data_IF_081126591355
#
_entry.id   IF_081126591355
#
_cell.length_a   1.000
_cell.length_b   1.000
_cell.length_c   1.000
_cell.angle_alpha   90.00
_cell.angle_beta   90.00
_cell.angle_gamma   90.00
#
_symmetry.space_group_name_H-M   'P 1'
#
loop_
_entity.id
_entity.type
_entity.pdbx_description
1 polymer ?
#
# COMPACT_ATOMS: atom_id res chain seq x y z
N UNK A 1 -33.54 25.87 -53.48
CA UNK A 1 -34.13 24.48 -54.14
C UNK A 1 -33.96 23.31 -53.82
N UNK A 2 -35.04 23.12 -53.04
CA UNK A 2 -35.26 21.60 -51.98
C UNK A 2 -34.10 20.38 -52.54
N UNK A 3 -33.69 19.31 -51.64
CA UNK A 3 -33.75 18.64 -51.25
C UNK A 3 -32.47 17.25 -52.49
N UNK A 4 -32.30 15.91 -52.09
CA UNK A 4 -31.73 15.15 -51.15
C UNK A 4 -30.38 14.87 -50.98
N UNK A 5 -29.42 14.97 -50.01
CA UNK A 5 -29.64 13.26 -49.02
C UNK A 5 -28.88 12.10 -49.59
N UNK A 6 -27.99 12.04 -48.64
CA UNK A 6 -28.03 10.33 -48.14
C UNK A 6 -26.90 9.64 -49.18
N UNK A 7 -25.47 9.37 -48.51
CA UNK A 7 -24.78 8.37 -48.12
C UNK A 7 -23.25 8.32 -47.80
N UNK A 8 -22.59 8.17 -47.22
CA UNK A 8 -21.38 8.22 -46.37
C UNK A 8 -20.72 9.08 -45.33
N UNK A 9 -20.96 8.57 -44.19
CA UNK A 9 -20.68 8.82 -43.16
C UNK A 9 -21.11 7.79 -41.78
N UNK A 10 -21.14 6.29 -42.11
CA UNK A 10 -21.35 5.33 -40.82
C UNK A 10 -20.58 4.10 -41.63
N UNK A 11 -19.42 4.56 -41.04
CA UNK A 11 -18.57 3.19 -40.97
C UNK A 11 -17.11 3.58 -40.68
N UNK A 12 -16.51 4.07 -39.58
CA UNK A 12 -15.70 3.96 -39.34
C UNK A 12 -15.19 4.90 -37.66
N UNK A 13 -16.37 4.42 -36.58
CA UNK A 13 -16.22 4.68 -34.98
C UNK A 13 -16.11 3.62 -34.41
N UNK A 14 -15.42 2.51 -34.97
CA UNK A 14 -15.51 1.14 -34.28
C UNK A 14 -13.76 0.68 -33.99
N UNK A 15 -13.24 1.74 -34.16
CA UNK A 15 -11.85 1.46 -34.37
C UNK A 15 -10.43 2.46 -33.33
N UNK A 16 -11.83 3.36 -32.29
CA UNK A 16 -10.28 4.08 -31.43
C UNK A 16 -11.43 3.79 -29.98
N UNK A 17 -11.57 2.82 -29.70
CA UNK A 17 -11.89 2.35 -28.40
C UNK A 17 -11.49 1.19 -27.76
N UNK A 18 -10.11 0.71 -28.54
CA UNK A 18 -9.37 -0.23 -27.79
C UNK A 18 -8.01 -0.36 -27.71
N UNK A 19 -7.17 1.09 -27.60
CA UNK A 19 -5.74 1.20 -27.58
C UNK A 19 -5.40 2.50 -26.51
N UNK A 20 -5.95 2.45 -25.77
CA UNK A 20 -5.68 3.79 -24.20
C UNK A 20 -5.64 2.55 -22.84
N UNK A 21 -5.32 1.35 -22.88
CA UNK A 21 -5.41 0.88 -21.75
C UNK A 21 -3.60 -0.06 -21.45
N UNK A 22 -2.92 1.22 -21.12
CA UNK A 22 -1.65 0.90 -20.37
C UNK A 22 -0.93 2.39 -20.43
N UNK A 23 -0.81 2.43 -19.04
CA UNK A 23 -0.03 4.26 -18.58
C UNK A 23 -1.15 5.10 -18.28
N UNK A 24 -1.66 4.93 -16.94
CA UNK A 24 -2.25 5.56 -16.03
C UNK A 24 -2.85 5.41 -14.77
N UNK A 25 -1.77 4.32 -14.25
CA UNK A 25 -1.94 4.15 -12.81
C UNK A 25 -1.20 5.07 -11.53
N UNK A 26 -1.97 5.85 -10.84
CA UNK A 26 -1.47 7.35 -10.21
C UNK A 26 -2.47 8.68 -10.05
N UNK A 27 -3.75 8.37 -9.76
CA UNK A 27 -4.37 8.68 -9.08
C UNK A 27 -5.79 7.78 -8.63
N UNK A 28 -5.39 7.24 -7.33
CA UNK A 28 -6.66 6.69 -6.61
C UNK A 28 -7.46 7.83 -6.05
N UNK A 29 -8.22 8.37 -6.67
CA UNK A 29 -9.31 9.16 -6.44
C UNK A 29 -10.22 7.42 -5.51
N UNK A 30 -10.11 8.05 -4.14
CA UNK A 30 -10.82 6.95 -3.25
C UNK A 30 -12.52 7.06 -3.25
N UNK A 31 -13.42 6.45 -4.59
CA UNK A 31 -14.64 6.41 -4.44
C UNK A 31 -15.16 5.26 -3.73
N UNK A 32 -15.89 6.04 -2.84
CA UNK A 32 -16.88 5.67 -1.80
C UNK A 32 -17.49 4.17 -2.55
N UNK A 33 -17.66 3.23 -2.44
CA UNK A 33 -18.24 1.44 -2.20
C UNK A 33 -19.06 1.07 -2.23
N UNK A 34 -20.18 2.62 -1.85
CA UNK A 34 -21.25 1.98 -1.64
C UNK A 34 -21.86 3.58 -1.69
N UNK A 35 -22.83 4.43 -2.80
CA UNK A 35 -23.37 5.32 -2.99
C UNK A 35 -24.75 5.21 -2.69
N UNK A 36 -25.00 4.84 -1.36
CA UNK A 36 -26.14 4.36 -0.27
C UNK A 36 -25.96 4.34 1.20
N UNK A 37 -25.21 5.62 1.49
CA UNK A 37 -25.10 5.73 3.10
C UNK A 37 -25.60 7.26 3.53
N UNK A 38 -26.37 7.04 4.88
CA UNK A 38 -27.15 8.40 4.83
C UNK A 38 -25.21 8.97 5.67
N UNK A 39 -24.77 9.84 5.09
CA UNK A 39 -23.79 11.00 5.56
C UNK A 39 -23.92 11.40 7.04
N UNK A 40 -23.59 10.40 7.91
CA UNK A 40 -23.98 11.44 9.36
C UNK A 40 -22.93 12.24 10.18
N UNK A 41 -21.55 11.41 10.98
CA UNK A 41 -20.66 12.28 11.32
C UNK A 41 -19.41 12.16 10.34
N UNK A 42 -19.41 13.29 10.26
CA UNK A 42 -17.65 13.24 9.64
C UNK A 42 -16.36 14.40 9.89
N UNK A 43 -15.18 13.80 9.87
CA UNK A 43 -14.24 14.90 10.83
C UNK A 43 -13.06 14.81 9.99
N UNK A 44 -12.09 15.42 9.35
CA UNK A 44 -11.33 15.61 8.33
C UNK A 44 -10.36 16.37 8.55
N UNK A 45 -9.31 16.23 8.06
CA UNK A 45 -8.16 17.37 8.24
C UNK A 45 -8.16 17.69 6.34
N UNK A 46 -8.14 18.79 5.93
CA UNK A 46 -8.45 19.18 4.43
C UNK A 46 -7.16 19.43 3.74
N UNK A 47 -7.52 19.13 2.09
CA UNK A 47 -6.65 19.24 1.25
C UNK A 47 -4.81 20.13 1.36
N UNK A 48 -5.29 21.32 1.59
CA UNK A 48 -4.60 22.18 1.82
C UNK A 48 -3.51 22.25 3.23
N UNK A 49 -4.38 22.32 4.06
CA UNK A 49 -3.54 21.45 5.36
C UNK A 49 -2.61 20.11 5.38
N UNK A 50 -2.69 19.25 5.20
CA UNK A 50 -2.07 18.11 4.91
C UNK A 50 -1.31 18.11 3.42
N UNK A 51 -1.41 18.80 2.43
CA UNK A 51 -0.25 19.59 1.77
C UNK A 51 1.13 20.15 1.90
N UNK A 52 0.60 21.52 2.55
CA UNK A 52 1.78 21.90 3.77
C UNK A 52 2.40 20.95 4.68
N UNK A 53 1.76 20.11 5.13
CA UNK A 53 2.74 19.26 6.04
C UNK A 53 3.08 17.91 5.14
N UNK A 54 2.38 17.43 4.38
CA UNK A 54 3.14 16.59 3.32
C UNK A 54 3.23 16.78 2.24
N UNK A 55 3.31 17.82 1.34
CA UNK A 55 3.26 18.06 -0.34
C UNK A 55 2.49 16.74 -0.92
N UNK A 56 1.13 16.21 -0.13
CA UNK A 56 0.28 15.60 -0.89
C UNK A 56 -0.65 16.02 -0.94
N UNK A 57 -1.49 15.77 -1.84
CA UNK A 57 -2.94 16.50 -1.88
C UNK A 57 -4.13 15.45 -1.66
N UNK A 58 -4.39 15.42 -0.49
CA UNK A 58 -5.52 14.22 -0.04
C UNK A 58 -5.81 15.22 1.08
N UNK A 59 -7.74 14.84 1.55
CA UNK A 59 -8.34 15.01 2.31
C UNK A 59 -8.54 13.24 3.69
N UNK A 60 -7.87 13.62 4.82
CA UNK A 60 -7.54 12.74 5.80
C UNK A 60 -9.00 12.24 6.64
N UNK A 61 -9.74 11.61 6.61
CA UNK A 61 -10.83 11.34 7.29
C UNK A 61 -10.35 10.44 8.98
N UNK A 62 -10.14 11.54 9.94
CA UNK A 62 -10.10 10.66 11.08
C UNK A 62 -11.70 9.95 11.19
N UNK A 63 -12.95 10.06 11.21
CA UNK A 63 -14.16 9.98 11.00
C UNK A 63 -15.17 9.78 9.82
N UNK A 64 -15.87 9.18 9.15
CA UNK A 64 -16.07 8.71 8.25
C UNK A 64 -17.70 8.49 8.84
N UNK A 65 -18.71 8.92 8.07
CA UNK A 65 -20.22 8.13 8.27
C UNK A 65 -20.69 7.96 10.05
N UNK A 66 -19.74 8.44 10.53
CA UNK A 66 -20.22 8.27 11.92
C UNK A 66 -18.85 6.35 12.63
N UNK A 67 -18.37 6.73 12.09
CA UNK A 67 -17.03 5.45 12.17
C UNK A 67 -15.88 5.79 12.31
N UNK A 68 -14.95 5.72 13.23
CA UNK A 68 -13.88 6.03 13.53
C UNK A 68 -12.91 5.12 12.33
N UNK A 69 -12.22 5.90 11.72
CA UNK A 69 -11.16 5.26 10.57
C UNK A 69 -10.51 4.00 11.38
N UNK A 70 -9.95 3.06 10.75
CA UNK A 70 -9.30 1.84 11.16
C UNK A 70 -7.88 2.43 11.69
N UNK A 71 -7.10 3.46 10.87
CA UNK A 71 -6.08 3.56 10.95
C UNK A 71 -5.69 4.24 12.14
N UNK A 72 -6.81 4.83 12.93
CA UNK A 72 -6.45 5.80 13.58
C UNK A 72 -6.54 5.07 15.18
N UNK A 73 -6.99 3.57 14.98
CA UNK A 73 -7.70 3.10 16.00
C UNK A 73 -6.05 2.01 16.13
N UNK A 74 -5.34 2.09 15.17
CA UNK A 74 -3.91 1.26 15.70
C UNK A 74 -3.31 1.98 16.75
N UNK A 75 -2.51 0.72 17.95
CA UNK A 75 -1.84 1.60 18.82
C UNK A 75 -1.00 2.16 18.72
N UNK A 76 -0.36 1.18 17.19
CA UNK A 76 1.05 1.84 17.02
C UNK A 76 0.94 3.47 15.96
N UNK A 77 -0.24 3.91 15.42
CA UNK A 77 -0.49 5.36 15.07
C UNK A 77 0.34 6.35 15.47
N UNK A 78 0.54 6.71 16.62
CA UNK A 78 1.19 7.58 17.22
C UNK A 78 2.72 7.55 16.81
N UNK A 79 2.93 6.38 16.99
CA UNK A 79 4.96 5.85 16.23
C UNK A 79 5.06 6.24 15.01
N UNK A 80 4.01 6.38 14.11
CA UNK A 80 3.58 6.11 12.45
C UNK A 80 3.32 7.61 12.12
N UNK A 81 3.43 8.36 13.40
CA UNK A 81 3.50 10.13 13.24
C UNK A 81 4.44 11.19 12.86
N UNK A 82 4.43 11.87 11.84
CA UNK A 82 5.98 12.31 12.05
C UNK A 82 5.86 13.84 13.01
N UNK A 83 6.65 14.24 13.53
CA UNK A 83 6.71 15.32 14.54
C UNK A 83 6.60 16.70 13.77
N UNK A 84 5.34 16.82 14.48
CA UNK A 84 4.90 18.42 13.71
C UNK A 84 5.85 19.64 13.77
N UNK A 85 6.53 20.10 12.81
CA UNK A 85 7.80 20.74 12.81
C UNK A 85 7.43 22.24 14.23
N UNK A 86 8.16 23.33 14.35
CA UNK A 86 8.39 24.38 14.75
C UNK A 86 7.33 25.16 14.60
N UNK A 87 7.52 25.58 13.17
CA UNK A 87 6.20 26.47 12.23
C UNK A 87 5.18 26.56 12.54
N UNK A 88 4.59 25.30 12.39
CA UNK A 88 3.16 25.23 12.72
C UNK A 88 2.69 25.35 13.89
N UNK A 89 2.10 26.73 14.00
CA UNK A 89 1.32 27.20 15.25
C UNK A 89 -0.19 26.44 15.48
N UNK A 90 -0.44 25.82 14.72
CA UNK A 90 -2.14 25.29 14.70
C UNK A 90 -2.01 24.11 13.70
N UNK A 91 -3.23 23.21 14.23
CA UNK A 91 -3.45 22.00 12.50
C UNK A 91 -5.40 22.53 13.01
N UNK A 92 -5.30 22.92 11.66
CA UNK A 92 -7.03 22.78 11.28
C UNK A 92 -8.02 21.41 11.29
N UNK A 93 -8.97 21.17 11.77
CA UNK A 93 -9.98 20.17 11.51
C UNK A 93 -11.15 20.56 10.94
N UNK A 94 -11.87 20.17 9.91
CA UNK A 94 -13.29 20.26 9.07
C UNK A 94 -14.41 18.83 9.93
N UNK A 95 -15.22 19.40 10.16
CA UNK A 95 -16.17 18.46 10.91
C UNK A 95 -18.02 18.81 10.11
N UNK A 96 -18.74 18.32 10.24
CA UNK A 96 -20.31 18.38 10.41
C UNK A 96 -20.48 16.66 10.62
N UNK A 97 -22.02 16.75 11.16
CA UNK A 97 -22.84 15.90 11.26
C UNK A 97 -24.40 16.35 11.02
N UNK A 98 -24.88 15.03 9.69
CA UNK A 98 -26.65 15.66 9.72
C UNK A 98 -27.59 15.40 10.98
N UNK A 99 -27.10 14.51 12.08
CA UNK A 99 -27.58 14.03 13.32
C UNK A 99 -26.96 14.22 14.08
N UNK A 100 -27.68 14.81 15.05
CA UNK A 100 -27.28 15.35 16.63
C UNK A 100 -26.40 14.71 17.22
N UNK A 101 -24.63 14.95 17.38
CA UNK A 101 -23.81 14.67 18.10
C UNK A 101 -23.46 15.73 19.15
N UNK A 102 -22.63 15.30 20.23
CA UNK A 102 -21.90 15.88 20.87
C UNK A 102 -20.74 15.80 21.60
N UNK A 103 -19.50 16.58 21.42
CA UNK A 103 -18.37 16.37 21.37
C UNK A 103 -17.57 17.01 22.79
N UNK A 104 -16.57 15.85 23.28
CA UNK A 104 -16.21 16.06 24.79
C UNK A 104 -14.60 16.18 24.98
N UNK A 105 -13.86 17.40 24.56
CA UNK A 105 -12.46 17.55 24.79
C UNK A 105 -12.21 17.46 26.11
N UNK A 106 -11.98 15.98 26.60
CA UNK A 106 -11.56 15.77 28.17
C UNK A 106 -10.28 15.67 28.27
N UNK A 107 -9.20 16.11 27.37
CA UNK A 107 -7.82 15.92 27.78
C UNK A 107 -6.82 16.85 26.69
N UNK A 108 -6.40 17.76 26.98
CA UNK A 108 -5.62 18.83 26.53
C UNK A 108 -4.40 18.72 27.51
N UNK A 109 -3.15 18.09 27.04
CA UNK A 109 -2.25 17.88 27.80
C UNK A 109 -0.81 18.22 27.32
N UNK A 110 0.41 18.29 27.95
CA UNK A 110 1.45 18.48 27.21
C UNK A 110 2.28 18.03 28.50
N UNK A 111 3.39 16.94 28.02
CA UNK A 111 4.10 16.23 28.47
C UNK A 111 5.22 17.18 28.93
N UNK A 112 5.81 18.30 28.67
CA UNK A 112 6.65 19.14 28.74
C UNK A 112 6.54 20.75 28.53
N UNK A 113 6.05 21.52 29.77
CA UNK A 113 5.47 22.69 30.01
C UNK A 113 6.79 24.19 29.72
N UNK A 114 7.68 23.38 29.52
CA UNK A 114 8.88 24.46 29.61
C UNK A 114 9.12 24.36 27.64
N UNK A 115 8.51 23.75 26.95
CA UNK A 115 8.64 23.92 25.45
C UNK A 115 7.70 23.84 24.92
N UNK A 116 6.29 23.80 25.43
CA UNK A 116 4.78 23.54 24.96
C UNK A 116 3.61 23.38 25.55
N UNK A 117 3.07 24.84 25.68
CA UNK A 117 2.16 24.83 26.45
C UNK A 117 1.13 23.76 26.06
N UNK A 118 -0.13 23.15 26.85
CA UNK A 118 -1.47 22.50 26.91
C UNK A 118 -2.11 23.12 25.37
N UNK A 119 -2.54 22.37 24.28
CA UNK A 119 -3.24 22.87 23.14
C UNK A 119 -4.60 23.55 23.55
N UNK A 120 -4.42 24.63 22.42
CA UNK A 120 -5.66 25.30 22.99
C UNK A 120 -6.71 25.01 21.70
N UNK A 121 -7.82 25.06 22.01
CA UNK A 121 -9.22 24.65 20.88
C UNK A 121 -9.31 26.56 20.31
N UNK A 122 -10.32 26.66 19.01
CA UNK A 122 -10.86 27.78 18.55
C UNK A 122 -12.38 27.70 18.87
N UNK A 123 -12.17 26.49 19.56
CA UNK A 123 -13.95 26.67 19.92
C UNK A 123 -13.91 25.69 21.37
N UNK A 124 -15.05 25.94 22.02
CA UNK A 124 -15.47 25.24 23.35
C UNK A 124 -14.98 23.71 23.62
N UNK A 125 -14.60 23.43 24.56
CA UNK A 125 -14.18 21.80 24.67
C UNK A 125 -15.23 21.16 24.69
N UNK A 126 -16.67 22.08 25.42
CA UNK A 126 -17.88 20.56 24.96
C UNK A 126 -19.06 21.71 24.15
N UNK A 127 -19.58 20.64 23.23
CA UNK A 127 -20.43 21.28 22.17
C UNK A 127 -20.96 20.51 21.54
N UNK A 128 -21.96 20.92 20.51
CA UNK A 128 -22.47 20.14 19.87
C UNK A 128 -21.79 20.21 18.34
N UNK A 129 -21.97 19.17 17.62
CA UNK A 129 -20.87 19.39 16.06
C UNK A 129 -21.94 19.61 15.70
N UNK A 130 -21.46 20.80 14.74
CA UNK A 130 -22.30 21.97 13.68
C UNK A 130 -22.93 20.29 12.49
N UNK A 131 -23.81 21.57 11.91
CA UNK A 131 -25.07 20.72 11.14
C UNK A 131 -24.20 20.73 9.32
N UNK A 132 -23.61 22.13 9.75
CA UNK A 132 -22.68 22.51 8.62
C UNK A 132 -21.04 22.43 8.64
N UNK A 133 -20.78 22.02 7.42
CA UNK A 133 -18.99 21.94 7.70
C UNK A 133 -18.41 23.27 8.18
N UNK A 134 -17.83 22.71 9.38
CA UNK A 134 -17.25 24.09 10.12
C UNK A 134 -15.78 23.65 10.23
N UNK A 135 -14.59 24.36 10.26
CA UNK A 135 -13.71 24.48 10.93
C UNK A 135 -13.12 24.82 12.38
N UNK A 136 -12.32 23.93 12.76
CA UNK A 136 -11.55 24.61 14.06
C UNK A 136 -10.56 24.17 14.03
N UNK A 137 -10.35 24.88 14.99
CA UNK A 137 -8.08 24.36 14.97
C UNK A 137 -7.71 24.63 16.30
N UNK A 138 -6.91 23.76 16.40
CA UNK A 138 -5.94 23.18 17.47
C UNK A 138 -4.58 24.16 17.76
N UNK A 139 -4.45 24.53 18.59
CA UNK A 139 -3.43 25.61 18.58
C UNK A 139 -2.36 25.57 19.64
N UNK A 140 -1.01 24.69 19.26
CA UNK A 140 -0.05 24.51 19.82
C UNK A 140 1.15 25.36 20.21
N UNK A 141 0.62 26.04 21.42
CA UNK A 141 1.45 27.35 22.15
C UNK A 141 3.31 26.63 22.53
N UNK A 142 3.97 27.07 21.63
CA UNK A 142 5.67 26.87 21.31
C UNK A 142 6.14 27.82 22.91
N UNK A 143 6.55 27.62 23.97
CA UNK A 143 7.34 28.53 25.17
C UNK A 143 8.40 29.20 24.03
N UNK A 144 8.87 30.43 24.43
CA UNK A 144 9.78 30.70 23.31
C UNK A 144 11.54 30.49 23.76
N UNK A 145 11.20 30.03 24.62
CA UNK A 145 13.01 30.26 25.79
C UNK A 145 13.54 28.51 25.53
N UNK A 146 12.86 27.79 25.02
CA UNK A 146 13.74 26.36 25.05
C UNK A 146 13.21 25.86 23.43
N UNK A 147 14.32 25.33 22.99
CA UNK A 147 14.18 24.51 21.80
C UNK A 147 14.13 22.82 22.16
N UNK A 148 13.21 21.73 21.52
CA UNK A 148 13.17 20.82 21.79
C UNK A 148 11.68 20.22 21.37
N UNK A 149 11.36 18.86 21.70
CA UNK A 149 10.55 18.21 21.08
C UNK A 149 9.66 17.85 22.64
N UNK A 150 8.34 18.38 22.50
CA UNK A 150 7.21 18.21 23.04
C UNK A 150 6.14 16.84 22.92
N UNK A 151 5.56 15.69 23.67
CA UNK A 151 5.03 15.34 23.24
C UNK A 151 2.99 15.85 23.71
N UNK A 152 2.46 15.81 22.95
CA UNK A 152 1.09 16.34 24.11
C UNK A 152 0.08 15.63 23.39
N UNK A 153 -1.03 15.46 24.16
CA UNK A 153 -2.54 14.48 24.61
C UNK A 153 -3.70 15.28 24.14
N UNK A 154 -4.44 15.01 22.99
CA UNK A 154 -5.47 14.76 22.73
C UNK A 154 -6.71 13.99 23.10
N UNK A 155 -7.50 13.90 23.80
CA UNK A 155 -9.04 13.30 24.27
C UNK A 155 -10.13 14.17 23.49
N UNK A 156 -10.82 13.28 22.50
CA UNK A 156 -11.80 13.30 22.08
C UNK A 156 -13.03 12.11 22.52
N UNK A 157 -14.01 12.63 22.99
CA UNK A 157 -15.08 11.89 23.42
C UNK A 157 -16.56 12.27 22.44
N UNK A 158 -16.86 11.61 21.82
CA UNK A 158 -18.27 11.66 20.70
C UNK A 158 -19.29 11.45 20.90
N UNK A 159 -20.45 11.85 21.91
CA UNK A 159 -21.43 11.15 22.44
C UNK A 159 -22.45 11.48 21.11
N UNK A 160 -23.79 10.55 20.99
CA UNK A 160 -25.27 10.97 19.90
C UNK A 160 -26.26 11.44 20.82
N UNK A 161 -27.21 11.68 19.92
CA UNK A 161 -28.13 12.31 20.41
C UNK A 161 -28.53 11.38 21.73
N UNK A 162 -28.60 10.31 21.79
CA UNK A 162 -28.88 9.41 22.87
C UNK A 162 -28.06 9.65 24.38
N UNK A 163 -26.35 10.59 24.02
CA UNK A 163 -26.26 10.68 25.19
C UNK A 163 -24.50 9.16 25.37
N UNK A 164 -24.86 8.46 24.39
CA UNK A 164 -24.22 7.05 23.93
C UNK A 164 -22.61 7.79 23.49
N UNK A 165 -21.63 6.95 23.42
CA UNK A 165 -20.48 7.46 23.30
C UNK A 165 -20.47 6.52 21.96
N UNK A 166 -20.01 7.20 21.00
CA UNK A 166 -19.38 6.46 19.70
C UNK A 166 -18.34 5.56 19.65
N UNK A 167 -18.69 4.27 18.96
CA UNK A 167 -18.09 3.27 18.97
C UNK A 167 -16.36 3.96 18.58
N UNK A 168 -14.98 3.54 19.47
CA UNK A 168 -14.23 3.75 19.00
C UNK A 168 -13.73 5.19 19.84
N UNK A 169 -14.24 5.67 20.37
CA UNK A 169 -13.98 7.49 21.25
C UNK A 169 -14.48 6.62 22.68
N UNK A 170 -13.29 7.37 23.20
CA UNK A 170 -12.37 8.22 23.56
C UNK A 170 -11.60 7.93 22.49
N UNK A 171 -11.02 9.17 21.31
CA UNK A 171 -9.99 8.75 20.67
C UNK A 171 -8.45 9.62 21.62
N UNK A 172 -7.41 8.89 21.92
CA UNK A 172 -6.58 9.07 22.27
C UNK A 172 -5.43 9.31 21.60
N UNK A 173 -5.07 10.69 21.14
CA UNK A 173 -4.09 11.50 20.03
C UNK A 173 -2.50 11.46 20.69
N UNK A 174 -1.61 10.51 20.68
CA UNK A 174 -0.25 11.24 21.25
C UNK A 174 0.52 12.03 20.46
N UNK A 175 0.45 12.93 19.69
CA UNK A 175 1.30 13.31 18.89
C UNK A 175 2.56 14.09 19.60
N UNK A 176 3.62 14.83 18.31
CA UNK A 176 4.95 15.21 18.86
C UNK A 176 5.22 16.73 18.18
N UNK A 177 5.14 17.74 18.51
CA UNK A 177 5.49 19.03 18.25
C UNK A 177 6.88 19.35 18.99
N UNK A 178 7.62 19.63 17.59
CA UNK A 178 9.15 20.51 17.47
C UNK A 178 8.98 21.66 18.59
N UNK A 179 9.47 22.27 18.92
CA UNK A 179 9.67 23.91 19.34
C UNK A 179 11.02 24.37 19.42
N UNK A 180 11.19 25.38 18.38
CA UNK A 180 12.43 26.38 18.32
C UNK A 180 12.33 27.11 18.65
N UNK A 181 13.53 27.63 19.53
CA UNK A 181 13.37 29.16 19.75
C UNK A 181 14.04 29.98 18.51
N UNK A 182 13.35 30.21 17.91
CA UNK A 182 13.59 31.24 16.31
C UNK A 182 13.16 32.68 16.83
N UNK A 183 14.66 32.96 17.45
CA UNK A 183 15.47 34.12 17.85
C UNK A 183 15.40 35.02 16.39
N UNK A 184 14.68 36.34 16.41
CA UNK A 184 15.41 37.51 15.51
C UNK A 184 16.33 36.67 14.68
N UNK A 185 16.46 36.69 13.64
CA UNK A 185 18.04 36.38 13.22
C UNK A 185 18.93 37.99 12.34
N UNK A 186 19.53 38.53 13.13
CA UNK A 186 19.16 39.94 12.70
C UNK A 186 20.15 39.85 10.97
N UNK A 187 20.46 38.41 10.15
CA UNK A 187 20.99 38.49 9.17
C UNK A 187 20.16 36.90 7.98
N UNK A 188 18.98 37.57 8.91
CA UNK A 188 17.28 36.65 7.96
C UNK A 188 16.95 37.20 6.51
N UNK A 189 17.72 38.71 6.36
CA UNK A 189 17.11 39.08 4.79
C UNK A 189 18.53 37.84 4.14
N UNK A 190 19.97 37.53 4.30
CA UNK A 190 20.41 37.25 3.38
C UNK A 190 20.52 35.51 3.71
N UNK A 191 20.02 34.73 5.00
CA UNK A 191 19.93 33.51 5.12
C UNK A 191 18.28 32.47 4.27
N UNK A 192 17.65 33.37 4.11
CA UNK A 192 16.47 33.02 3.82
C UNK A 192 16.56 31.77 2.40
N UNK A 193 16.60 30.95 2.34
CA UNK A 193 16.88 29.93 1.26
C UNK A 193 15.75 29.88 0.17
N UNK A 194 15.72 29.29 -0.80
CA UNK A 194 14.67 28.22 -1.41
C UNK A 194 13.07 29.70 -1.91
N UNK A 195 13.53 31.05 -2.07
CA UNK A 195 12.51 31.80 -2.44
C UNK A 195 12.00 32.37 -1.25
N UNK A 196 12.52 31.86 0.24
CA UNK A 196 11.73 32.24 1.37
C UNK A 196 11.83 33.80 1.59
N UNK A 197 11.41 34.79 2.14
CA UNK A 197 11.28 36.21 2.54
C UNK A 197 11.55 36.76 4.05
N UNK A 198 12.24 37.31 4.17
CA UNK A 198 12.18 37.70 5.36
C UNK A 198 11.17 38.68 6.08
N UNK A 199 10.30 38.49 6.96
CA UNK A 199 9.77 39.85 7.82
C UNK A 199 10.05 40.56 8.72
N UNK A 200 9.08 41.53 8.90
CA UNK A 200 9.92 42.58 9.77
C UNK A 200 10.30 42.03 11.17
N UNK A 201 9.84 41.17 11.69
CA UNK A 201 10.40 40.13 12.67
C UNK A 201 11.86 39.89 13.21
N UNK A 202 13.00 39.63 11.65
CA UNK A 202 13.50 38.59 11.12
C UNK A 202 13.59 37.29 11.44
N UNK A 203 12.37 36.86 10.88
CA UNK A 203 12.26 35.46 10.29
C UNK A 203 11.66 35.32 9.45
N UNK A 204 12.67 33.96 8.98
CA UNK A 204 12.36 33.68 7.26
C UNK A 204 10.37 33.60 6.78
N UNK A 205 9.84 33.67 6.16
CA UNK A 205 8.76 33.05 5.87
C UNK A 205 8.69 32.17 4.61
N UNK A 206 8.67 30.90 4.52
CA UNK A 206 9.28 29.87 3.62
C UNK A 206 8.28 29.92 2.48
N UNK A 207 8.40 29.45 1.71
CA UNK A 207 7.72 29.05 0.50
C UNK A 207 7.39 27.14 0.96
N UNK A 208 5.75 27.45 -0.13
CA UNK A 208 5.30 25.60 -0.01
C UNK A 208 6.25 24.71 0.21
N UNK A 209 6.06 23.96 1.02
CA UNK A 209 7.25 22.68 0.68
C UNK A 209 8.86 22.50 1.46
N UNK A 210 9.05 23.93 1.78
CA UNK A 210 10.36 23.89 2.94
C UNK A 210 9.85 24.53 4.32
N UNK A 211 10.91 24.24 5.01
CA UNK A 211 10.97 24.56 6.56
C UNK A 211 12.62 24.75 6.98
N UNK A 212 12.76 25.12 8.41
CA UNK A 212 13.31 25.33 8.72
C UNK A 212 13.60 27.04 9.50
N UNK A 213 14.81 27.16 10.23
CA UNK A 213 14.97 28.89 10.61
C UNK A 213 15.35 29.85 9.08
N UNK A 214 15.66 28.99 8.33
CA UNK A 214 16.49 29.71 7.06
C UNK A 214 15.52 28.92 5.67
N UNK A 215 14.70 28.54 5.83
CA UNK A 215 13.98 27.64 5.17
C UNK A 215 14.84 26.75 4.27
N UNK A 216 15.94 26.24 4.80
CA UNK A 216 16.82 25.12 3.80
C UNK A 216 16.06 23.85 3.36
N UNK A 217 15.20 23.07 4.60
CA UNK A 217 15.14 22.27 4.76
C UNK A 217 13.63 21.72 3.96
N UNK A 218 13.90 21.03 2.90
CA UNK A 218 12.88 20.51 2.22
C UNK A 218 11.98 19.41 2.82
N UNK A 219 10.22 19.73 2.59
CA UNK A 219 9.38 18.61 3.13
C UNK A 219 9.54 17.62 2.36
N UNK A 220 9.49 16.44 2.88
CA UNK A 220 9.21 15.01 1.87
C UNK A 220 8.41 14.44 2.97
N UNK A 221 6.94 14.31 2.32
CA UNK A 221 6.28 12.87 2.80
C UNK A 221 5.76 12.02 1.72
N UNK A 222 5.30 10.32 1.76
CA UNK A 222 5.93 10.17 3.25
C UNK A 222 7.74 9.85 2.95
N UNK A 223 8.11 10.13 4.80
CA UNK A 223 9.22 10.63 4.74
C UNK A 223 10.59 9.38 4.07
N UNK A 224 11.43 10.11 3.74
CA UNK A 224 12.56 9.13 2.80
C UNK A 224 12.75 7.97 3.72
N UNK A 225 12.53 6.68 3.25
CA UNK A 225 12.80 5.40 3.79
C UNK A 225 14.21 5.72 3.45
N UNK A 226 14.94 4.40 4.63
CA UNK A 226 16.26 3.72 4.46
C UNK A 226 17.06 4.54 4.57
N UNK A 227 17.29 5.77 4.97
CA UNK A 227 18.52 6.79 5.14
C UNK A 227 18.53 7.71 3.89
N UNK A 228 17.57 7.83 3.12
CA UNK A 228 16.97 8.78 1.84
C UNK A 228 16.94 10.09 2.71
N UNK A 229 17.40 11.05 1.96
CA UNK A 229 17.51 12.61 2.19
C UNK A 229 16.22 12.93 1.13
N UNK A 230 16.18 14.00 1.94
CA UNK A 230 14.90 14.88 0.92
C UNK A 230 15.86 16.11 0.27
N UNK A 231 15.52 16.19 -1.14
CA UNK A 231 16.64 16.88 -1.75
C UNK A 231 15.67 18.55 -2.00
N UNK A 232 14.28 18.16 -2.15
CA UNK A 232 13.59 18.94 -2.93
C UNK A 232 11.64 18.94 -2.12
N UNK A 233 10.84 19.63 -2.53
CA UNK A 233 9.60 19.52 -1.60
C UNK A 233 8.95 17.74 -2.41
N UNK A 234 9.03 16.85 -1.73
CA UNK A 234 8.75 15.28 -1.93
C UNK A 234 9.59 14.41 -2.36
N UNK A 235 10.89 14.82 -2.69
CA UNK A 235 11.91 14.62 -3.87
C UNK A 235 12.92 13.77 -2.83
N UNK A 236 12.75 12.54 -2.79
CA UNK A 236 13.95 12.11 -2.04
C UNK A 236 15.24 11.18 -3.10
N UNK A 237 16.64 11.72 -2.15
CA UNK A 237 17.14 11.52 -2.93
C UNK A 237 17.87 9.81 -2.06
N UNK A 238 17.76 8.82 -3.20
CA UNK A 238 17.92 7.06 -2.16
C UNK A 238 19.70 7.00 -1.98
N UNK A 239 20.25 6.28 -0.62
CA UNK A 239 21.13 5.78 -0.76
C UNK A 239 21.30 4.66 -2.00
N UNK A 240 22.50 4.28 -2.42
CA UNK A 240 22.84 3.02 -2.91
C UNK A 240 22.22 2.01 -2.86
N UNK A 241 21.60 1.22 -3.31
CA UNK A 241 20.60 0.23 -3.33
C UNK A 241 19.52 0.09 -3.07
N UNK A 242 18.70 1.15 -2.78
CA UNK A 242 17.65 1.74 -2.78
C UNK A 242 17.08 2.57 -4.11
N UNK A 243 14.82 2.28 -4.21
CA UNK A 243 14.72 2.98 -5.25
C UNK A 243 13.60 3.22 -4.68
N UNK A 244 12.88 3.85 -5.18
CA UNK A 244 11.08 4.57 -5.86
C UNK A 244 11.36 5.61 -4.92
N UNK A 245 9.63 6.29 -5.03
CA UNK A 245 10.04 7.77 -4.38
C UNK A 245 10.39 8.43 -3.41
N UNK A 246 10.14 7.14 -1.85
CA UNK A 246 10.59 7.66 -0.85
C UNK A 246 11.37 6.97 -0.07
N UNK A 247 12.33 5.92 -1.20
CA UNK A 247 13.47 4.88 -0.98
C UNK A 247 13.01 3.54 -0.41
N UNK A 248 11.77 3.08 -0.85
CA UNK A 248 10.95 2.23 -0.15
C UNK A 248 11.45 0.85 -0.82
N UNK A 249 12.16 0.67 -1.92
CA UNK A 249 12.25 -0.50 -2.28
C UNK A 249 13.76 -0.68 -2.85
N UNK A 250 14.32 -2.22 -2.56
CA UNK A 250 15.65 -2.19 -3.06
C UNK A 250 15.66 -2.35 -4.63
N UNK A 251 17.40 -2.49 -5.04
CA UNK A 251 17.38 -2.41 -6.38
C UNK A 251 18.31 -3.92 -5.85
N UNK A 252 18.00 -4.75 -6.94
CA UNK A 252 18.39 -6.44 -7.37
C UNK A 252 19.08 -6.35 -8.70
N UNK A 253 20.22 -6.51 -8.71
CA UNK A 253 20.76 -7.06 -9.94
C UNK A 253 20.21 -8.28 -10.45
N UNK A 254 19.70 -9.14 -9.55
CA UNK A 254 19.07 -10.55 -10.02
C UNK A 254 17.73 -10.47 -9.30
N UNK A 255 16.56 -10.47 -10.42
CA UNK A 255 15.42 -10.78 -9.78
C UNK A 255 15.26 -11.46 -8.39
N UNK A 256 14.23 -10.95 -7.56
CA UNK A 256 13.82 -12.49 -6.50
C UNK A 256 12.69 -13.70 -7.41
N UNK A 257 12.93 -14.41 -6.97
CA UNK A 257 11.81 -15.33 -7.79
C UNK A 257 10.82 -15.59 -6.51
N UNK A 258 9.75 -16.26 -6.95
CA UNK A 258 8.51 -17.05 -6.32
C UNK A 258 7.95 -15.98 -5.75
N UNK A 259 7.78 -14.80 -6.18
CA UNK A 259 7.28 -13.33 -5.42
C UNK A 259 7.83 -13.02 -4.21
N UNK A 260 9.14 -13.50 -4.16
CA UNK A 260 9.97 -12.28 -3.44
C UNK A 260 10.61 -11.25 -3.79
N UNK A 261 9.93 -9.78 -2.92
CA UNK A 261 10.58 -8.18 -2.59
C UNK A 261 11.84 -8.04 -2.85
N UNK A 262 12.34 -7.29 -3.59
CA UNK A 262 13.64 -6.65 -3.47
C UNK A 262 13.69 -5.57 -2.51
N UNK A 263 14.21 -5.98 -1.40
CA UNK A 263 13.98 -4.76 -0.27
C UNK A 263 15.39 -3.95 0.01
N UNK A 264 16.47 -4.30 -0.25
CA UNK A 264 17.88 -3.91 -0.40
C UNK A 264 18.64 -4.38 -1.30
N UNK A 265 19.71 -3.83 -1.80
CA UNK A 265 21.04 -3.92 -2.95
C UNK A 265 21.06 -5.46 -2.30
N UNK A 266 20.51 -6.77 -3.65
CA UNK A 266 20.52 -7.64 -4.10
C UNK A 266 20.05 -8.81 -2.63
N UNK A 267 19.41 -8.18 -1.61
CA UNK A 267 18.60 -8.64 -0.78
C UNK A 267 16.81 -8.99 -0.99
N UNK A 268 16.65 -10.15 -1.13
CA UNK A 268 15.29 -10.69 -1.18
C UNK A 268 14.51 -10.90 -0.38
N UNK A 269 13.36 -10.00 0.25
CA UNK A 269 12.27 -11.19 0.95
C UNK A 269 11.66 -12.10 0.47
N UNK A 270 11.54 -13.08 1.14
CA UNK A 270 10.92 -14.11 0.53
C UNK A 270 9.79 -14.45 1.23
N UNK A 271 8.62 -14.87 0.12
CA UNK A 271 7.15 -14.86 1.16
C UNK A 271 7.40 -16.14 1.98
N UNK A 272 6.46 -16.72 2.83
CA UNK A 272 6.80 -17.84 3.62
C UNK A 272 6.45 -18.95 3.12
N UNK A 273 7.46 -19.81 3.64
CA UNK A 273 7.92 -21.07 2.61
C UNK A 273 8.83 -21.33 2.14
N UNK A 274 9.31 -20.06 1.55
CA UNK A 274 10.48 -19.97 0.61
C UNK A 274 11.81 -19.36 1.14
N UNK A 275 12.95 -19.96 0.46
CA UNK A 275 14.01 -19.25 1.15
C UNK A 275 15.38 -19.54 -0.12
N UNK A 276 16.48 -19.14 0.39
CA UNK A 276 17.41 -18.58 -0.38
C UNK A 276 17.49 -16.99 -1.07
N UNK A 277 19.23 -16.84 -1.31
CA UNK A 277 18.76 -15.17 -1.77
C UNK A 277 18.11 -14.25 -2.91
N UNK A 278 18.08 -15.45 -3.72
CA UNK A 278 16.63 -14.76 -4.45
C UNK A 278 15.19 -15.37 -4.35
N UNK A 279 15.24 -16.24 -3.23
CA UNK A 279 13.99 -17.04 -2.45
C UNK A 279 13.97 -18.08 -3.88
N UNK A 280 14.78 -18.78 -4.01
CA UNK A 280 14.85 -20.08 -4.94
C UNK A 280 14.24 -21.34 -4.55
N UNK A 281 14.38 -21.03 -3.10
CA UNK A 281 14.29 -22.63 -2.99
C UNK A 281 12.56 -22.87 -1.76
N UNK A 282 12.09 -23.62 -1.98
CA UNK A 282 10.58 -23.62 -1.21
C UNK A 282 10.87 -24.74 0.24
N UNK A 283 10.44 -24.33 1.10
CA UNK A 283 10.05 -25.22 2.25
C UNK A 283 8.86 -25.76 2.21
N UNK A 284 8.80 -27.03 2.36
CA UNK A 284 7.41 -27.82 2.88
C UNK A 284 7.38 -27.58 4.64
N UNK A 285 6.41 -27.11 4.88
CA UNK A 285 5.92 -27.11 6.11
C UNK A 285 5.56 -28.84 6.60
N UNK A 286 4.67 -29.54 5.49
CA UNK A 286 4.56 -31.00 5.40
C UNK A 286 5.69 -31.57 4.92
N UNK A 287 6.65 -32.38 5.59
CA UNK A 287 7.49 -32.76 4.56
C UNK A 287 6.55 -33.87 3.30
N UNK A 288 7.59 -34.12 2.18
CA UNK A 288 7.46 -34.75 1.07
C UNK A 288 7.50 -36.12 1.74
N UNK A 289 6.72 -37.04 1.31
CA UNK A 289 6.82 -38.47 2.02
C UNK A 289 7.74 -39.41 1.09
N UNK A 290 8.15 -40.36 1.17
CA UNK A 290 8.36 -41.27 0.44
C UNK A 290 9.62 -40.66 -0.77
N UNK A 291 10.41 -40.02 -0.58
CA UNK A 291 11.88 -39.45 -1.48
C UNK A 291 11.30 -38.44 -2.24
N UNK A 292 9.96 -37.50 -1.94
CA UNK A 292 9.33 -36.49 -2.56
C UNK A 292 10.33 -34.72 -2.67
N UNK A 293 10.42 -34.05 -2.97
CA UNK A 293 11.04 -32.80 -3.37
C UNK A 293 10.54 -31.82 -3.23
N UNK A 294 10.06 -30.93 -2.33
CA UNK A 294 9.88 -29.44 -2.53
C UNK A 294 9.79 -28.71 -3.54
N UNK A 295 8.53 -28.25 -4.43
CA UNK A 295 8.63 -27.82 -5.61
C UNK A 295 7.65 -26.15 -5.37
N UNK A 296 7.28 -25.87 -3.74
CA UNK A 296 6.32 -24.86 -3.52
C UNK A 296 6.08 -25.27 -2.41
N UNK A 297 5.06 -23.88 -1.71
CA UNK A 297 4.93 -24.22 -0.20
C UNK A 297 3.79 -26.05 0.14
N UNK A 298 4.69 -26.42 1.18
CA UNK A 298 3.25 -27.48 0.72
C UNK A 298 2.89 -28.63 -0.58
N UNK A 299 4.17 -28.44 -1.54
CA UNK A 299 3.70 -28.98 -2.88
C UNK A 299 5.21 -29.57 -3.28
N UNK A 300 4.71 -31.21 -2.98
CA UNK A 300 6.11 -31.98 -3.52
C UNK A 300 6.22 -32.66 -5.09
N UNK A 301 7.45 -32.55 -5.21
CA UNK A 301 7.75 -32.91 -6.70
C UNK A 301 7.75 -34.53 -6.33
N UNK A 302 6.61 -35.57 -6.61
CA UNK A 302 7.05 -36.62 -6.38
C UNK A 302 7.65 -37.96 -7.53
N UNK A 303 8.37 -38.57 -6.75
CA UNK A 303 8.94 -40.11 -7.67
C UNK A 303 7.95 -40.40 -8.14
N UNK A 304 8.44 -40.99 -9.60
CA UNK A 304 7.13 -42.10 -10.81
C UNK A 304 6.62 -42.87 -10.05
N UNK A 305 5.09 -42.75 -10.12
CA UNK A 305 4.20 -43.83 -9.29
C UNK A 305 4.03 -43.31 -8.15
N UNK A 306 4.15 -42.24 -7.99
CA UNK A 306 3.12 -41.49 -6.66
C UNK A 306 3.21 -40.19 -6.65
N UNK A 307 1.88 -39.76 -6.38
CA UNK A 307 1.04 -38.84 -6.68
C UNK A 307 0.48 -38.19 -5.07
N UNK A 308 -0.32 -36.87 -5.62
CA UNK A 308 -0.82 -35.88 -3.99
C UNK A 308 -0.13 -34.89 -3.77
N UNK A 309 -0.36 -34.46 -2.95
CA UNK A 309 0.64 -32.92 -2.54
C UNK A 309 1.69 -33.33 -1.89
N UNK A 310 1.54 -34.27 -1.13
CA UNK A 310 2.70 -34.90 0.11
C UNK A 310 3.72 -36.21 -0.82
N UNK A 311 3.11 -37.19 -1.55
CA UNK A 311 3.74 -38.19 -2.40
C UNK A 311 3.05 -39.50 -1.62
N UNK A 312 2.29 -38.78 -1.16
CA UNK A 312 0.90 -39.73 0.32
C UNK A 312 0.45 -40.93 -0.65
N UNK A 313 -0.07 -40.56 -2.05
CA UNK A 313 -0.71 -41.12 -2.81
C UNK A 313 -0.12 -42.16 -3.75
N UNK A 314 0.11 -43.65 -3.45
CA UNK A 314 0.03 -44.33 -4.53
C UNK A 314 -0.15 -44.55 -5.65
N UNK A 315 0.59 -43.86 -6.75
CA UNK A 315 -0.38 -43.89 -8.25
C UNK A 315 0.00 -45.35 -8.85
N UNK A 316 -0.93 -46.46 -9.13
CA UNK A 316 -0.83 -47.43 -9.58
C UNK A 316 -0.13 -47.22 -11.12
N UNK A 317 1.18 -47.18 -11.87
CA UNK A 317 1.60 -47.23 -13.06
C UNK A 317 0.35 -48.54 -13.74
N UNK A 318 -0.39 -47.60 -14.31
CA UNK A 318 -1.10 -48.39 -15.21
C UNK A 318 -1.95 -49.84 -14.96
N UNK A 319 -2.36 -49.52 -14.29
CA UNK A 319 -3.52 -50.83 -13.70
C UNK A 319 -5.05 -50.83 -14.72
N UNK A 320 -4.50 -50.87 -16.23
CA UNK A 320 -6.04 -51.20 -16.98
C UNK A 320 -5.59 -52.50 -16.59
N UNK A 321 -7.13 -52.97 -16.74
CA UNK A 321 -7.53 -54.48 -16.32
C UNK A 321 -7.86 -54.83 -17.68
N UNK A 322 -7.05 -55.90 -18.19
CA UNK A 322 -7.63 -56.35 -19.81
C UNK A 322 -8.40 -57.43 -19.60
N UNK A 323 -9.35 -56.67 -20.38
CA UNK A 323 -10.83 -57.78 -20.52
C UNK A 323 -10.86 -57.90 -22.05
N UNK A 324 -10.43 -59.28 -22.39
CA UNK A 324 -9.80 -59.31 -24.11
C UNK A 324 -8.74 -58.10 -24.60
N UNK A 325 -9.41 -57.41 -26.05
CA UNK A 325 -8.27 -56.42 -26.43
C UNK A 325 -8.25 -55.48 -25.90
N UNK A 326 -8.88 -54.90 -24.90
CA UNK A 326 -9.17 -53.86 -24.51
C UNK A 326 -8.68 -53.27 -22.99
N UNK A 327 -8.23 -52.42 -22.61
CA UNK A 327 -8.17 -51.98 -21.61
C UNK A 327 -9.25 -51.47 -20.41
N UNK A 328 -9.88 -51.71 -19.67
CA UNK A 328 -10.72 -51.07 -19.25
C UNK A 328 -10.71 -50.22 -18.09
N UNK A 329 -10.91 -48.47 -18.38
CA UNK A 329 -11.00 -47.69 -17.13
C UNK A 329 -10.43 -46.95 -17.99
N UNK A 330 -9.98 -46.33 -18.87
CA UNK A 330 -10.27 -44.45 -19.89
C UNK A 330 -9.89 -45.06 -20.97
N UNK A 331 -8.64 -45.47 -21.47
CA UNK A 331 -7.79 -45.70 -22.35
C UNK A 331 -7.74 -46.93 -23.57
N UNK A 332 -7.85 -46.98 -24.28
CA UNK A 332 -7.64 -47.98 -25.45
C UNK A 332 -6.50 -48.13 -25.93
N UNK A 333 -5.91 -49.39 -26.04
CA UNK A 333 -4.60 -49.44 -26.82
C UNK A 333 -4.75 -49.57 -28.91
N UNK A 334 -4.49 -48.27 -29.12
CA UNK A 334 -4.70 -48.03 -30.54
C UNK A 334 -4.34 -48.86 -31.62
N UNK A 335 -2.90 -49.22 -31.45
CA UNK A 335 -2.76 -50.08 -32.45
C UNK A 335 -1.40 -50.72 -31.92
N UNK A 336 -2.29 -51.95 -31.02
CA UNK A 336 -1.88 -52.71 -30.38
C UNK A 336 -2.45 -53.60 -29.35
N UNK A 337 -1.83 -54.40 -28.30
CA UNK A 337 -2.58 -55.60 -27.59
C UNK A 337 -2.65 -55.29 -26.48
N UNK A 338 -3.54 -55.57 -25.29
CA UNK A 338 -3.63 -55.54 -24.06
C UNK A 338 -2.78 -56.64 -23.27
N UNK A 339 -1.53 -56.79 -22.63
CA UNK A 339 -0.92 -57.47 -21.96
C UNK A 339 -0.50 -57.29 -20.59
N UNK A 340 -1.20 -58.00 -19.82
CA UNK A 340 -0.55 -57.97 -18.00
C UNK A 340 -0.84 -56.71 -17.79
N UNK A 341 -1.74 -55.97 -18.11
CA UNK A 341 -1.89 -54.38 -17.80
C UNK A 341 -1.23 -52.93 -18.59
N UNK A 342 -0.57 -53.89 -19.50
CA UNK A 342 0.01 -52.77 -20.48
C UNK A 342 0.16 -52.61 -21.95
N UNK A 343 -0.04 -51.74 -23.39
CA UNK A 343 -0.09 -51.82 -24.54
C UNK A 343 0.54 -52.79 -24.89
N UNK A 344 1.19 -53.74 -25.80
CA UNK A 344 2.52 -53.97 -27.02
C UNK A 344 1.92 -53.84 -28.21
N UNK A 345 2.67 -52.51 -28.79
CA UNK A 345 2.26 -52.19 -29.86
C UNK A 345 2.53 -53.01 -31.30
N UNK A 346 1.86 -52.81 -31.62
CA UNK A 346 2.01 -53.53 -33.70
C UNK A 346 3.51 -52.54 -34.61
N UNK A 347 4.20 -53.51 -34.83
CA UNK A 347 5.29 -52.86 -35.68
C UNK A 347 4.74 -51.39 -36.39
N UNK A 348 5.57 -50.20 -35.95
CA UNK A 348 5.32 -48.74 -36.65
C UNK A 348 4.46 -48.76 -35.63
N UNK A 349 4.59 -48.83 -34.45
CA UNK A 349 3.33 -47.94 -33.54
C UNK A 349 4.38 -47.74 -31.89
N UNK A 350 4.23 -46.89 -31.84
CA UNK A 350 4.86 -46.69 -30.15
C UNK A 350 3.99 -45.91 -28.82
N UNK A 351 4.09 -45.59 -27.76
CA UNK A 351 4.07 -44.93 -27.12
C UNK A 351 3.02 -45.93 -25.92
N UNK A 352 2.88 -45.51 -24.56
CA UNK A 352 2.32 -45.99 -23.80
C UNK A 352 0.85 -46.87 -24.12
N UNK A 353 0.12 -45.91 -24.96
CA UNK A 353 -1.46 -46.48 -25.64
C UNK A 353 -1.01 -46.57 -27.71
N UNK A 354 -0.44 -46.86 -27.67
CA UNK A 354 0.06 -47.10 -28.96
C UNK A 354 -0.58 -46.20 -29.86
N UNK A 355 -0.38 -45.10 -29.67
CA UNK A 355 -1.17 -44.05 -30.58
C UNK A 355 -0.33 -43.06 -31.57
N UNK A 356 1.46 -43.25 -31.35
CA UNK A 356 2.05 -42.55 -32.07
C UNK A 356 2.59 -43.56 -33.02
N UNK A 357 3.02 -43.08 -34.13
CA UNK A 357 3.26 -43.93 -35.45
C UNK A 357 5.34 -43.74 -35.29
N UNK A 358 5.76 -44.73 -35.75
CA UNK A 358 7.37 -44.61 -35.46
C UNK A 358 8.12 -43.78 -36.56
N UNK A 359 7.47 -43.15 -37.78
CA UNK A 359 7.37 -42.65 -38.99
C UNK A 359 6.92 -41.72 -38.97
N UNK A 360 6.39 -40.64 -37.98
CA UNK A 360 6.10 -39.44 -37.97
C UNK A 360 7.48 -38.43 -37.09
N UNK A 361 8.61 -38.51 -37.97
CA UNK A 361 9.47 -37.30 -37.90
C UNK A 361 8.43 -36.04 -37.68
N UNK A 362 7.89 -35.36 -37.02
CA UNK A 362 7.19 -33.81 -36.54
C UNK A 362 7.74 -33.35 -34.90
N UNK A 363 9.02 -32.79 -35.47
CA UNK A 363 9.53 -31.83 -34.40
C UNK A 363 8.85 -31.47 -33.38
N UNK A 364 9.05 -31.69 -32.01
CA UNK A 364 8.95 -30.77 -30.55
C UNK A 364 10.07 -30.69 -30.22
N UNK A 365 11.33 -30.01 -30.85
CA UNK A 365 12.22 -29.81 -30.33
C UNK A 365 11.95 -28.58 -29.36
N UNK A 366 12.24 -28.63 -28.24
CA UNK A 366 11.86 -27.66 -27.19
C UNK A 366 12.82 -26.74 -27.34
N UNK A 367 12.79 -26.31 -28.52
CA UNK A 367 13.96 -24.46 -28.28
C UNK A 367 13.78 -23.19 -27.79
N UNK A 368 14.56 -23.16 -26.79
CA UNK A 368 14.78 -22.02 -25.65
C UNK A 368 13.99 -20.74 -26.49
N UNK A 369 13.29 -20.66 -26.25
CA UNK A 369 12.73 -19.18 -25.66
C UNK A 369 13.62 -17.60 -25.23
N UNK A 370 14.10 -17.08 -26.08
CA UNK A 370 15.34 -16.39 -25.51
C UNK A 370 14.68 -15.40 -24.37
N UNK A 371 15.79 -15.22 -22.98
CA UNK A 371 15.95 -14.19 -22.39
C UNK A 371 17.30 -13.74 -22.68
#
# INVERSE_FOLDING_TARGET
MWRSASMGARLCAGLALAMSLALGAGRRDYKDPEGRHHSDLSLWIDERQVRMFSGISMQVFAIINGHVSPYVLDPNFSNKLPVIPSEVGYVNFTWKSKKRYYYDFDILTSSDLTILKPPVLSIKTRGRVPKTSKEFSIILPCVGNNSGVATFEIGLVLKNGRGLPLKGTPLRLHLKKECAQRGPDPECDKKCANQGWCNNEKICQCPEGYMGQDCRTALCYPQCMNGGNCTAPGVCSCPPGYQGRNCEGGICAQKCLNGGKCIQKDTCECPKGYYGLRCEFSKCVIPCLNGGRCKGVNKCRCPVGLGGNHCEVGRRLGDCSCRGESCVGQHTCRHGRCVAGGCVCDPGWRGRWCHRSTGSSEESGEYKRPR
#
